data_IF_782435786972
#
_entry.id   IF_782435786972
#
_cell.length_a   1.000
_cell.length_b   1.000
_cell.length_c   1.000
_cell.angle_alpha   90.00
_cell.angle_beta   90.00
_cell.angle_gamma   90.00
#
_symmetry.space_group_name_H-M   'P 1'
#
loop_
_entity.id
_entity.type
_entity.pdbx_description
1 polymer ?
#
# COMPACT_ATOMS: atom_id res chain seq x y z
N UNK A 1 18.78 4.23 0.71
CA UNK A 1 18.00 3.50 1.62
C UNK A 1 16.78 4.33 1.21
N UNK A 2 15.72 3.54 0.15
CA UNK A 2 14.47 3.93 -0.20
C UNK A 2 13.34 3.30 0.41
N UNK A 3 12.52 4.49 1.19
CA UNK A 3 11.62 3.94 2.08
C UNK A 3 10.07 4.47 1.61
N UNK A 4 9.27 3.80 1.35
CA UNK A 4 7.61 3.79 1.01
C UNK A 4 6.86 3.39 2.06
N UNK A 5 6.19 4.48 2.56
CA UNK A 5 4.84 4.71 3.39
C UNK A 5 3.45 4.34 2.43
N UNK A 6 2.70 3.45 2.78
CA UNK A 6 1.42 3.30 2.01
C UNK A 6 0.31 3.15 3.24
N UNK A 7 -0.67 4.18 2.68
CA UNK A 7 -1.98 3.61 3.48
C UNK A 7 -3.26 3.29 2.66
N UNK A 8 -5.11 3.47 3.18
CA UNK A 8 -5.88 3.37 2.54
C UNK A 8 -7.06 3.41 3.80
N UNK A 9 -8.01 3.89 3.02
CA UNK A 9 -9.44 3.81 3.87
C UNK A 9 -10.48 4.03 3.14
N UNK A 10 -11.55 3.49 3.41
CA UNK A 10 -12.85 3.79 3.12
C UNK A 10 -13.88 4.38 4.20
N UNK A 11 -14.57 5.52 3.43
CA UNK A 11 -15.63 6.22 4.46
C UNK A 11 -17.05 5.98 3.60
N UNK A 12 -18.43 6.00 4.28
CA UNK A 12 -18.19 4.59 5.34
C UNK A 12 -17.11 3.00 4.86
N UNK A 13 -16.89 2.18 5.87
CA UNK A 13 -16.17 1.47 5.82
C UNK A 13 -17.31 -0.08 6.24
N UNK A 14 -17.50 -0.80 5.53
CA UNK A 14 -17.49 -1.08 3.95
C UNK A 14 -18.71 0.15 3.51
N UNK A 15 -18.03 -0.20 2.24
CA UNK A 15 -19.41 0.52 0.80
C UNK A 15 -19.12 2.24 0.39
N UNK A 16 -18.68 2.66 1.21
CA UNK A 16 -18.18 4.42 1.08
C UNK A 16 -17.17 4.35 -0.21
N UNK A 17 -16.42 6.19 0.01
CA UNK A 17 -15.74 5.96 -1.12
C UNK A 17 -14.43 5.77 -0.05
N UNK A 18 -13.38 5.31 -1.20
CA UNK A 18 -12.04 4.56 -0.86
C UNK A 18 -11.00 5.84 -1.48
N UNK A 19 -9.93 6.06 -0.85
CA UNK A 19 -8.96 6.41 -1.44
C UNK A 19 -7.68 5.78 -0.58
N UNK A 20 -6.67 6.28 -1.49
CA UNK A 20 -5.23 5.50 -1.08
C UNK A 20 -4.54 6.86 -1.22
N UNK A 21 -3.35 6.41 -0.47
CA UNK A 21 -1.93 6.89 0.08
C UNK A 21 -0.88 6.45 -0.29
N UNK A 22 -0.07 7.13 -0.71
CA UNK A 22 1.79 6.47 -0.41
C UNK A 22 2.51 7.83 -0.16
N UNK A 23 3.58 7.82 0.39
CA UNK A 23 4.77 8.59 0.38
C UNK A 23 6.44 7.73 0.04
N UNK A 24 7.49 8.70 -0.46
CA UNK A 24 8.93 7.75 -1.03
C UNK A 24 9.50 8.71 -0.37
N UNK A 25 10.32 7.86 0.76
CA UNK A 25 11.49 9.04 1.47
C UNK A 25 12.70 8.87 0.33
N UNK A 26 14.39 9.33 -0.07
CA UNK A 26 15.17 8.14 -0.26
C UNK A 26 16.50 9.52 0.42
N UNK A 27 17.21 8.57 1.47
CA UNK A 27 17.94 9.41 2.16
C UNK A 27 17.17 10.54 2.92
N UNK A 28 16.02 10.36 4.25
CA UNK A 28 15.58 10.56 4.70
C UNK A 28 14.55 12.37 4.11
N UNK A 29 14.92 11.99 2.84
CA UNK A 29 14.23 13.05 2.05
C UNK A 29 13.24 12.77 1.36
N UNK A 30 11.96 13.39 1.59
CA UNK A 30 10.53 13.08 0.65
C UNK A 30 11.08 13.23 -0.61
N UNK A 31 10.44 12.40 -1.30
CA UNK A 31 10.72 12.47 -3.19
C UNK A 31 9.56 12.42 -4.08
N UNK A 32 8.84 11.74 -3.43
CA UNK A 32 7.27 11.70 -3.76
C UNK A 32 6.32 11.11 -3.21
N UNK A 33 5.11 11.92 -3.58
CA UNK A 33 3.78 11.35 -2.74
C UNK A 33 2.57 11.21 -3.73
N UNK A 34 1.56 10.24 -3.33
CA UNK A 34 0.87 10.00 -4.41
C UNK A 34 -0.18 9.49 -3.78
N UNK A 35 -1.58 9.70 -4.27
CA UNK A 35 -2.37 9.52 -3.55
C UNK A 35 -4.16 9.58 -4.86
N UNK A 36 -5.17 8.92 -4.39
CA UNK A 36 -6.22 9.23 -5.54
C UNK A 36 -7.46 8.07 -4.66
N UNK A 37 -8.85 7.90 -5.99
CA UNK A 37 -9.42 6.61 -5.57
C UNK A 37 -9.07 5.36 -5.43
N UNK A 38 -9.54 4.79 -4.57
CA UNK A 38 -8.83 3.16 -4.94
C UNK A 38 -9.97 2.42 -5.05
N UNK A 39 -11.54 2.49 -4.63
CA UNK A 39 -13.01 2.34 -5.30
C UNK A 39 -13.86 3.01 -5.26
N UNK A 40 -14.72 2.93 -6.17
CA UNK A 40 -15.91 3.82 -6.27
C UNK A 40 -16.91 3.07 -5.18
N UNK A 41 -17.88 4.02 -4.48
CA UNK A 41 -18.64 3.57 -3.35
C UNK A 41 -19.27 1.87 -3.71
N UNK A 42 -19.58 0.91 -2.53
CA UNK A 42 -20.65 -0.49 -3.74
C UNK A 42 -19.86 -1.63 -2.77
N UNK A 43 -19.93 -2.82 -3.20
CA UNK A 43 -19.44 -3.71 -2.69
C UNK A 43 -18.38 -4.39 -2.23
N UNK A 44 -17.12 -3.79 -3.73
CA UNK A 44 -15.68 -3.81 -3.20
C UNK A 44 -14.89 -2.77 -2.51
N UNK A 45 -15.84 -1.72 -2.04
CA UNK A 45 -15.17 -0.52 -1.27
C UNK A 45 -15.09 -1.19 0.08
N UNK A 46 -13.68 -1.57 0.49
CA UNK A 46 -13.55 -1.63 1.82
C UNK A 46 -11.94 -1.47 2.07
N UNK A 47 -11.59 -0.76 3.72
CA UNK A 47 -10.71 -0.22 3.60
C UNK A 47 -9.24 -1.09 3.43
N UNK A 48 -9.43 -2.77 3.42
CA UNK A 48 -8.18 -3.78 2.88
C UNK A 48 -8.19 -3.27 1.49
N UNK A 49 -8.93 -3.35 0.55
CA UNK A 49 -8.93 -2.99 -0.43
C UNK A 49 -8.60 -2.10 -1.15
N UNK A 50 -8.28 -1.16 -0.38
CA UNK A 50 -7.91 0.40 -0.24
C UNK A 50 -6.38 0.70 0.10
N UNK A 51 -6.24 -0.17 1.13
CA UNK A 51 -4.54 -0.11 1.52
C UNK A 51 -4.20 -1.30 0.22
N UNK A 52 -4.83 -2.13 -0.22
CA UNK A 52 -3.46 -3.11 -1.16
C UNK A 52 -3.78 -1.88 -2.44
N UNK A 53 -4.25 -0.73 -2.58
CA UNK A 53 -4.31 -0.26 -3.89
C UNK A 53 -3.07 0.89 -3.41
N UNK A 54 -2.90 1.15 -2.54
CA UNK A 54 -2.11 2.10 -1.88
C UNK A 54 -0.91 0.97 -2.16
N UNK A 55 -0.41 0.40 -1.60
CA UNK A 55 0.59 -0.41 -2.00
C UNK A 55 1.06 -0.52 -3.05
N UNK A 56 0.03 -1.15 -4.02
CA UNK A 56 0.11 -1.42 -5.45
C UNK A 56 1.00 -0.28 -5.99
N UNK A 57 0.29 1.21 -5.62
CA UNK A 57 0.53 2.15 -6.12
C UNK A 57 2.10 2.36 -6.15
N UNK A 58 2.27 2.30 -4.83
CA UNK A 58 3.56 2.29 -4.00
C UNK A 58 4.82 2.46 -4.76
N UNK A 59 4.38 0.55 -5.28
CA UNK A 59 5.18 -0.37 -5.79
C UNK A 59 5.04 -0.49 -7.32
N UNK A 60 4.12 -0.06 -8.14
CA UNK A 60 4.42 0.95 -9.34
C UNK A 60 5.55 1.99 -9.50
N UNK A 61 5.17 2.73 -8.77
CA UNK A 61 6.22 3.83 -8.79
C UNK A 61 7.60 3.67 -8.70
N UNK A 62 7.84 2.81 -7.50
CA UNK A 62 9.40 2.10 -7.00
C UNK A 62 9.93 1.53 -8.41
N UNK A 63 9.33 0.93 -9.53
CA UNK A 63 9.87 0.68 -10.86
C UNK A 63 10.52 1.42 -11.39
N UNK A 64 10.18 2.68 -11.65
CA UNK A 64 11.32 3.99 -12.01
C UNK A 64 12.54 4.08 -11.31
N UNK A 65 12.83 3.44 -10.60
CA UNK A 65 14.33 3.17 -10.05
C UNK A 65 15.08 1.84 -10.66
N UNK A 66 16.55 2.29 -10.26
CA UNK A 66 16.94 1.25 -11.33
C UNK A 66 16.97 0.17 -10.43
N UNK A 67 17.04 -1.07 -11.56
CA UNK A 67 17.00 -2.39 -10.65
C UNK A 67 17.61 -2.62 -9.93
N UNK A 68 17.03 -3.28 -9.12
CA UNK A 68 18.10 -4.29 -7.86
C UNK A 68 18.49 -3.32 -6.74
N UNK A 69 17.83 -2.07 -6.80
CA UNK A 69 17.58 -1.08 -5.25
C UNK A 69 16.51 -1.13 -3.94
N UNK A 70 16.96 -1.11 -3.26
CA UNK A 70 17.02 -1.92 -2.16
C UNK A 70 15.46 -1.05 -1.48
N UNK A 71 14.45 -1.15 -1.35
CA UNK A 71 13.41 -1.03 -1.01
C UNK A 71 12.50 -1.09 0.79
N UNK A 72 12.31 -0.42 1.52
CA UNK A 72 11.70 -0.65 2.55
C UNK A 72 10.42 0.01 2.34
N UNK A 73 9.55 -1.38 2.22
CA UNK A 73 8.14 -0.49 2.27
C UNK A 73 7.05 -1.12 3.61
N UNK A 74 6.60 -0.04 3.89
CA UNK A 74 5.91 0.19 5.49
C UNK A 74 4.47 0.56 5.02
N UNK A 75 4.14 -0.09 6.41
CA UNK A 75 1.96 0.18 5.97
C UNK A 75 1.76 -0.12 7.73
N UNK A 76 0.37 0.01 8.30
CA UNK A 76 -0.36 0.24 9.24
C UNK A 76 -1.13 -1.23 9.29
N UNK A 77 -1.46 -1.56 8.46
CA UNK A 77 -2.06 -2.82 8.10
C UNK A 77 -1.82 -4.10 8.20
N UNK A 78 -1.24 -4.32 9.37
CA UNK A 78 -0.88 -6.09 10.00
C UNK A 78 -1.49 -7.59 9.22
N UNK A 79 -2.78 -6.70 8.67
CA UNK A 79 -3.13 -8.12 7.59
C UNK A 79 -2.37 -8.20 6.28
N UNK A 80 -2.47 -7.24 5.85
CA UNK A 80 -1.68 -6.91 4.35
C UNK A 80 -0.41 -7.60 4.57
N UNK A 81 0.61 -6.92 5.54
CA UNK A 81 1.67 -7.04 5.58
C UNK A 81 2.10 -8.59 5.68
N UNK A 82 1.37 -9.12 6.36
CA UNK A 82 1.08 -10.61 6.93
C UNK A 82 0.82 -11.18 5.64
N UNK A 83 0.07 -10.66 4.87
CA UNK A 83 -0.43 -12.23 3.71
C UNK A 83 0.63 -12.07 2.25
N UNK A 84 1.40 -10.38 2.45
CA UNK A 84 2.37 -10.47 1.57
C UNK A 84 3.93 -11.07 1.78
N UNK A 85 4.10 -11.02 3.22
CA UNK A 85 5.19 -12.02 3.72
C UNK A 85 5.04 -13.40 3.97
N UNK A 86 3.51 -14.19 3.50
CA UNK A 86 3.34 -15.19 3.34
C UNK A 86 2.75 -15.85 4.76
N UNK A 87 2.53 -15.43 5.91
CA UNK A 87 2.25 -15.20 7.21
C UNK A 87 0.76 -15.92 7.12
N UNK A 88 -0.12 -15.30 6.17
CA UNK A 88 -1.63 -15.21 6.66
C UNK A 88 -1.82 -15.68 5.23
N UNK A 89 -2.89 -16.84 4.90
CA UNK A 89 -3.66 -16.59 3.44
C UNK A 89 -4.30 -15.20 3.51
N UNK A 90 -4.34 -15.56 2.20
CA UNK A 90 -5.53 -14.28 1.24
C UNK A 90 -6.91 -15.35 0.83
N UNK A 91 -7.94 -15.26 1.88
CA UNK A 91 -8.96 -16.12 1.85
C UNK A 91 -10.17 -15.19 0.63
N UNK A 92 -10.05 -14.10 0.97
CA UNK A 92 -11.25 -13.07 0.23
C UNK A 92 -11.11 -13.05 -1.42
N UNK A 93 -11.91 -13.28 -2.07
CA UNK A 93 -12.26 -12.56 -3.22
C UNK A 93 -11.91 -11.55 -3.71
N UNK A 94 -12.21 -10.60 -3.14
CA UNK A 94 -12.10 -9.46 -3.28
C UNK A 94 -10.32 -8.77 -3.49
N UNK A 95 -9.66 -9.51 -1.88
CA UNK A 95 -8.40 -9.43 -2.21
C UNK A 95 -7.49 -9.90 -2.94
N UNK A 96 -7.60 -10.87 -3.46
CA UNK A 96 -6.76 -11.76 -4.50
C UNK A 96 -6.40 -11.67 -5.41
N UNK A 97 -7.08 -10.74 -6.57
CA UNK A 97 -5.79 -10.26 -7.66
C UNK A 97 -5.28 -9.05 -6.97
N UNK A 98 -5.64 -8.28 -5.96
CA UNK A 98 -4.75 -7.25 -5.36
C UNK A 98 -3.68 -7.99 -4.84
N UNK A 99 -3.20 -8.69 -3.66
CA UNK A 99 -2.59 -9.64 -3.45
C UNK A 99 -1.21 -10.10 -4.44
N UNK A 100 -2.43 -10.54 -5.29
CA UNK A 100 -1.34 -11.66 -6.89
C UNK A 100 -1.02 -10.22 -7.34
N UNK A 101 -1.30 -9.10 -8.12
CA UNK A 101 -0.74 -8.07 -8.77
C UNK A 101 0.55 -7.84 -7.36
N UNK A 102 0.17 -7.50 -6.22
CA UNK A 102 1.13 -6.78 -5.48
C UNK A 102 2.67 -7.54 -5.64
N UNK A 103 2.34 -9.17 -5.34
CA UNK A 103 3.38 -10.17 -5.05
C UNK A 103 4.13 -10.10 -6.71
N UNK A 104 3.64 -9.42 -7.65
CA UNK A 104 4.18 -9.73 -8.87
C UNK A 104 4.81 -8.33 -9.07
N UNK A 105 4.76 -7.56 -9.06
CA UNK A 105 5.57 -6.06 -8.64
C UNK A 105 6.68 -6.18 -8.11
N UNK A 106 6.51 -6.48 -6.66
CA UNK A 106 7.33 -7.03 -5.53
C UNK A 106 9.03 -8.03 -6.01
N UNK A 107 7.79 -8.99 -7.03
CA UNK A 107 9.07 -9.94 -7.72
C UNK A 107 9.74 -9.23 -8.52
N UNK A 108 8.98 -7.99 -9.47
CA UNK A 108 9.88 -7.52 -10.56
C UNK A 108 10.93 -6.70 -9.89
N UNK A 109 10.91 -6.21 -8.64
CA UNK A 109 11.73 -5.39 -7.59
C UNK A 109 13.01 -5.87 -7.43
N UNK A 110 12.63 -7.19 -6.71
CA UNK A 110 13.45 -8.15 -6.26
C UNK A 110 14.04 -8.37 -4.58
N UNK A 111 14.43 -6.85 -4.42
CA UNK A 111 14.78 -6.00 -2.96
C UNK A 111 14.00 -5.26 -2.32
N UNK A 112 12.64 -5.87 -2.00
CA UNK A 112 11.65 -5.09 -1.17
C UNK A 112 11.76 -6.21 0.33
N UNK A 113 11.88 -5.15 1.43
CA UNK A 113 11.73 -5.63 2.65
C UNK A 113 10.78 -4.57 3.45
N UNK A 114 9.55 -5.79 3.99
CA UNK A 114 8.23 -5.14 4.02
C UNK A 114 8.10 -5.15 5.82
N UNK A 115 7.74 -3.93 6.42
CA UNK A 115 7.52 -3.61 7.58
C UNK A 115 6.64 -3.20 8.27
N UNK A 116 5.68 -3.55 9.31
CA UNK A 116 4.51 -3.00 9.30
C UNK A 116 5.15 -1.75 10.91
N UNK A 117 4.09 -0.98 10.98
CA UNK A 117 4.71 0.51 11.64
C UNK A 117 3.32 0.60 12.42
N UNK A 118 3.50 1.24 13.30
CA UNK A 118 1.91 1.57 14.03
C UNK A 118 1.57 2.64 13.37
N UNK A 119 0.12 3.15 13.41
CA UNK A 119 -0.79 4.24 12.57
C UNK A 119 -0.33 5.79 13.19
N UNK A 120 0.34 5.72 14.36
CA UNK A 120 1.01 7.40 14.73
C UNK A 120 2.37 7.51 13.96
N UNK A 121 2.85 6.75 13.03
CA UNK A 121 3.85 6.03 12.53
C UNK A 121 3.34 6.60 11.17
N UNK A 122 2.69 7.03 10.58
CA UNK A 122 2.03 6.43 9.41
C UNK A 122 1.14 7.67 9.04
N UNK A 123 1.75 8.97 9.63
CA UNK A 123 0.48 10.27 9.21
C UNK A 123 0.71 10.65 8.21
N UNK A 124 1.80 10.65 7.54
CA UNK A 124 1.83 11.23 6.30
C UNK A 124 1.12 10.15 4.83
N UNK A 125 1.15 9.37 4.82
CA UNK A 125 0.14 8.61 4.25
C UNK A 125 -1.41 8.50 4.68
N UNK A 126 -1.54 8.33 5.97
CA UNK A 126 -2.34 8.58 6.16
C UNK A 126 -3.10 9.41 5.69
N UNK A 127 -2.99 10.82 5.96
CA UNK A 127 -3.20 12.10 5.55
C UNK A 127 -3.97 11.90 4.32
N UNK A 128 -2.92 11.46 3.34
CA UNK A 128 -3.16 11.54 1.91
C UNK A 128 -4.09 10.35 1.53
N UNK A 129 -4.52 9.00 2.06
CA UNK A 129 -5.60 8.58 1.90
C UNK A 129 -6.84 8.87 2.83
N UNK A 130 -7.09 10.21 3.28
CA UNK A 130 -8.02 10.67 3.59
C UNK A 130 -9.08 10.13 2.91
N UNK A 131 -10.58 9.41 2.73
CA UNK A 131 -11.30 9.63 1.97
C UNK A 131 -12.12 11.07 2.05
N UNK A 132 -12.20 11.50 0.98
CA UNK A 132 -12.67 12.92 0.75
C UNK A 132 -13.96 13.25 -0.03
#
# INVERSE_FOLDING_TARGET
MIVAHFDGSCDPNPGGRCAYGFVVWKEGRKIHEGRGIAAPPGPGATNNVAEYTGCIRALEWLRYEPKGTPFVLRGDSELILKQLKGTYRVKSPLLAPLYWRARELMSELKSVRLEWIPREQNQDADRLAAAR
#
